data_IF_910445490133
#
_entry.id   IF_910445490133
#
_cell.length_a   1.000
_cell.length_b   1.000
_cell.length_c   1.000
_cell.angle_alpha   90.00
_cell.angle_beta   90.00
_cell.angle_gamma   90.00
#
_symmetry.space_group_name_H-M   'P 1'
#
loop_
_entity.id
_entity.type
_entity.pdbx_description
1 polymer ?
#
# COMPACT_ATOMS: atom_id res chain seq x y z
N UNK A 1 0.35 16.87 11.93
CA UNK A 1 1.74 15.89 11.50
C UNK A 1 2.27 16.32 10.91
N UNK A 2 3.83 17.20 11.40
CA UNK A 2 4.66 17.22 10.77
C UNK A 2 5.91 17.29 11.45
N UNK A 3 5.62 16.01 12.30
CA UNK A 3 7.19 15.49 12.97
C UNK A 3 8.21 14.06 12.08
N UNK A 4 9.53 14.66 11.50
CA UNK A 4 10.07 13.63 10.78
C UNK A 4 10.05 13.64 9.16
N UNK A 5 9.69 14.99 8.45
CA UNK A 5 9.49 15.21 7.45
C UNK A 5 10.77 16.20 7.05
N UNK A 6 11.26 16.92 7.59
CA UNK A 6 12.31 17.47 7.25
C UNK A 6 14.03 16.63 7.77
N UNK A 7 13.87 15.22 7.79
CA UNK A 7 14.40 14.47 8.07
C UNK A 7 14.57 13.06 7.08
N UNK A 8 13.18 13.08 6.12
CA UNK A 8 12.85 12.42 4.98
C UNK A 8 13.23 11.11 5.17
N UNK A 9 12.71 10.71 6.70
CA UNK A 9 12.37 9.28 7.60
C UNK A 9 11.43 9.02 6.89
N UNK A 10 9.75 9.44 7.38
CA UNK A 10 8.67 9.13 7.13
C UNK A 10 8.68 9.23 5.44
N UNK A 11 9.19 9.95 4.39
CA UNK A 11 9.09 9.54 3.06
C UNK A 11 9.86 8.23 2.68
N UNK A 12 10.99 8.26 3.52
CA UNK A 12 11.67 6.55 2.93
C UNK A 12 11.08 5.50 3.61
N UNK A 13 10.18 5.75 4.78
CA UNK A 13 9.22 4.29 5.48
C UNK A 13 8.46 4.40 4.67
N UNK A 14 7.72 5.00 3.84
CA UNK A 14 6.13 5.02 3.23
C UNK A 14 6.83 4.18 1.97
N UNK A 15 7.79 5.15 1.29
CA UNK A 15 8.08 4.38 0.04
C UNK A 15 8.79 2.52 0.20
N UNK A 16 9.44 3.07 0.96
CA UNK A 16 10.11 1.10 2.08
C UNK A 16 8.53 0.29 1.38
N UNK A 17 7.65 0.84 2.34
CA UNK A 17 6.73 0.03 2.70
C UNK A 17 5.69 -0.60 1.33
N UNK A 18 5.51 0.33 0.60
CA UNK A 18 4.77 0.10 -0.85
C UNK A 18 5.71 -1.11 -1.60
N UNK A 19 6.68 -0.97 -1.34
CA UNK A 19 8.07 -1.84 -1.93
C UNK A 19 7.57 -3.11 -1.69
N UNK A 20 7.96 -3.04 0.07
CA UNK A 20 7.55 -4.42 0.62
C UNK A 20 6.43 -4.92 0.45
N UNK A 21 5.22 -3.85 0.32
CA UNK A 21 3.73 -4.42 0.02
C UNK A 21 3.73 -4.76 -1.47
N UNK A 22 4.05 -4.97 -2.65
CA UNK A 22 4.22 -5.34 -3.76
C UNK A 22 4.86 -6.73 -3.56
N UNK A 23 5.84 -6.44 -2.40
CA UNK A 23 7.08 -7.76 -2.62
C UNK A 23 6.56 -8.84 -2.23
N UNK A 24 5.81 -8.54 -1.00
CA UNK A 24 5.01 -9.40 0.06
C UNK A 24 3.73 -9.95 -0.77
N UNK A 25 2.64 -9.33 -1.53
CA UNK A 25 1.95 -10.21 -2.50
C UNK A 25 2.05 -10.83 -3.69
N UNK A 26 3.49 -10.78 -4.28
CA UNK A 26 4.01 -11.44 -5.69
C UNK A 26 4.78 -12.70 -4.47
N UNK A 27 5.00 -12.70 -2.87
CA UNK A 27 5.68 -14.08 -2.87
C UNK A 27 4.80 -14.67 -2.20
N UNK A 28 3.36 -14.29 -1.49
CA UNK A 28 2.08 -14.63 -1.32
C UNK A 28 1.38 -15.72 -2.82
N UNK A 29 1.57 -14.52 -4.24
CA UNK A 29 1.29 -15.56 -4.96
C UNK A 29 2.00 -16.76 -5.69
N UNK A 30 3.42 -16.56 -5.38
CA UNK A 30 4.19 -17.39 -5.81
C UNK A 30 3.95 -18.87 -5.16
N UNK A 31 3.48 -18.59 -3.79
CA UNK A 31 2.67 -19.66 -3.00
C UNK A 31 1.73 -20.51 -2.86
N UNK A 32 0.38 -19.56 -3.52
CA UNK A 32 -0.89 -20.01 -4.10
C UNK A 32 -0.40 -20.94 -5.44
N UNK A 33 0.69 -19.96 -6.55
CA UNK A 33 1.02 -20.73 -7.27
C UNK A 33 1.12 -22.35 -6.90
N UNK A 34 2.29 -22.34 -5.93
CA UNK A 34 2.77 -23.90 -5.67
C UNK A 34 1.82 -24.37 -5.28
N UNK A 35 0.50 -24.01 -5.17
CA UNK A 35 -0.70 -25.10 -4.29
C UNK A 35 -1.63 -25.77 -5.06
N UNK A 36 -1.68 -24.61 -6.32
CA UNK A 36 -2.27 -25.09 -7.14
C UNK A 36 -1.74 -26.27 -8.47
N UNK A 37 -2.51 -27.06 -7.71
CA UNK A 37 -2.94 -28.44 -8.88
C UNK A 37 -1.84 -29.76 -8.71
N UNK A 38 -2.26 -30.74 -8.93
CA UNK A 38 -1.31 -32.21 -9.28
C UNK A 38 -0.44 -32.35 -10.34
N UNK A 39 0.47 -31.06 -10.79
CA UNK A 39 1.18 -31.00 -11.80
C UNK A 39 2.39 -31.53 -11.04
N UNK A 40 3.53 -33.03 -11.41
CA UNK A 40 4.27 -33.32 -11.19
C UNK A 40 6.03 -32.82 -11.29
N UNK A 41 6.02 -31.72 -11.53
CA UNK A 41 7.13 -30.81 -11.68
C UNK A 41 7.44 -29.10 -11.47
N UNK A 42 7.83 -28.89 -10.37
CA UNK A 42 8.03 -27.56 -9.83
C UNK A 42 8.85 -26.78 -11.05
N UNK A 43 9.07 -27.35 -11.85
CA UNK A 43 9.70 -26.17 -13.18
C UNK A 43 8.17 -25.79 -14.05
N UNK A 44 7.23 -26.46 -14.18
CA UNK A 44 5.88 -25.97 -14.38
C UNK A 44 5.20 -25.05 -13.74
N UNK A 45 5.05 -25.24 -12.20
CA UNK A 45 4.72 -23.95 -11.60
C UNK A 45 5.51 -22.63 -11.94
N UNK A 46 7.02 -22.86 -11.49
CA UNK A 46 7.79 -21.64 -11.83
C UNK A 46 7.62 -21.12 -12.96
N UNK A 47 7.06 -21.57 -14.23
CA UNK A 47 6.98 -21.05 -15.36
C UNK A 47 5.56 -20.13 -15.46
N UNK A 48 4.64 -20.84 -14.85
CA UNK A 48 3.75 -20.63 -14.90
C UNK A 48 3.14 -19.45 -13.98
N UNK A 49 3.94 -18.91 -13.14
CA UNK A 49 4.10 -17.88 -12.16
C UNK A 49 4.77 -17.02 -12.67
N UNK A 50 5.89 -17.13 -13.50
CA UNK A 50 6.73 -16.20 -14.36
C UNK A 50 5.69 -15.54 -15.74
N UNK A 51 4.73 -16.39 -16.04
CA UNK A 51 3.74 -16.20 -17.03
C UNK A 51 2.27 -15.07 -16.43
N UNK A 52 2.55 -15.39 -15.24
CA UNK A 52 1.03 -14.65 -14.26
C UNK A 52 2.34 -13.05 -14.43
N UNK A 53 3.43 -13.15 -13.83
CA UNK A 53 3.98 -12.06 -13.68
C UNK A 53 4.17 -11.13 -14.52
N UNK A 54 4.54 -11.71 -15.72
CA UNK A 54 4.48 -10.76 -16.95
C UNK A 54 3.28 -10.27 -17.98
N UNK A 55 1.88 -10.97 -17.62
CA UNK A 55 0.52 -10.71 -17.96
C UNK A 55 0.56 -9.04 -16.95
N UNK A 56 0.43 -9.47 -15.67
CA UNK A 56 0.32 -8.24 -14.75
C UNK A 56 1.05 -7.07 -15.47
N UNK A 57 2.36 -6.99 -15.35
CA UNK A 57 3.31 -6.45 -15.82
C UNK A 57 2.79 -5.55 -17.19
N UNK A 58 2.53 -6.44 -18.00
CA UNK A 58 1.72 -6.03 -19.46
C UNK A 58 0.99 -5.27 -19.01
N UNK A 59 -0.59 -5.56 -18.26
CA UNK A 59 -1.33 -4.65 -18.10
C UNK A 59 -1.49 -3.31 -17.67
N UNK A 60 -0.61 -3.56 -16.54
CA UNK A 60 -0.24 -2.67 -15.43
C UNK A 60 0.50 -1.13 -16.62
N UNK A 61 1.36 -1.34 -17.34
CA UNK A 61 1.93 -0.90 -18.30
C UNK A 61 0.97 -0.45 -19.03
N UNK A 62 0.23 -1.32 -19.89
CA UNK A 62 -1.05 -0.82 -21.02
C UNK A 62 -1.64 0.15 -20.26
N UNK A 63 -2.08 -0.29 -19.17
CA UNK A 63 -3.34 0.72 -18.42
C UNK A 63 -2.60 2.01 -17.79
N UNK A 64 -1.25 2.27 -17.17
CA UNK A 64 -0.15 3.02 -16.70
C UNK A 64 -0.07 4.22 -17.87
N UNK A 65 -0.06 3.56 -19.44
CA UNK A 65 0.29 4.54 -20.77
C UNK A 65 -1.52 5.01 -21.34
N UNK A 66 -2.49 4.29 -20.93
CA UNK A 66 -3.45 4.90 -21.18
C UNK A 66 -3.84 6.20 -19.81
N UNK A 67 -3.58 6.37 -18.70
CA UNK A 67 -3.34 7.09 -18.11
C UNK A 67 -2.34 8.35 -17.98
N UNK A 68 -1.55 8.23 -19.23
CA UNK A 68 -0.98 9.58 -19.16
C UNK A 68 -1.63 9.71 -20.44
N UNK A 69 -2.20 9.30 -20.92
CA UNK A 69 -3.67 10.02 -22.01
C UNK A 69 -4.86 10.59 -20.85
N UNK A 70 -5.00 10.39 -19.99
CA UNK A 70 -5.93 11.51 -19.42
C UNK A 70 -5.57 12.69 -18.56
N UNK A 71 -5.83 13.44 -19.33
CA UNK A 71 -5.48 15.00 -19.69
C UNK A 71 -4.85 15.81 -18.33
N UNK A 72 -4.02 16.16 -18.11
CA UNK A 72 -3.58 17.19 -17.01
C UNK A 72 -3.72 18.53 -17.53
N UNK A 73 -3.23 19.00 -18.76
CA UNK A 73 -3.22 19.65 -19.76
C UNK A 73 -5.04 20.22 -19.67
N UNK A 74 -5.76 19.80 -19.96
CA UNK A 74 -6.86 20.61 -19.47
C UNK A 74 -7.15 21.12 -18.47
N UNK A 75 -6.21 20.91 -17.17
CA UNK A 75 -6.62 21.10 -16.09
C UNK A 75 -6.10 22.50 -15.73
N UNK A 76 -4.38 22.52 -16.28
CA UNK A 76 -3.95 24.08 -16.24
C UNK A 76 -4.64 24.87 -16.74
N UNK A 77 -5.27 24.85 -18.29
CA UNK A 77 -6.08 25.58 -19.39
C UNK A 77 -7.13 26.00 -18.15
N UNK A 78 -7.93 25.41 -17.78
CA UNK A 78 -9.29 25.19 -16.79
C UNK A 78 -8.72 25.90 -15.18
N UNK A 79 -7.72 25.84 -14.76
CA UNK A 79 -7.53 26.45 -14.09
C UNK A 79 -6.84 27.83 -13.92
N UNK A 80 -5.99 28.30 -14.69
CA UNK A 80 -6.09 29.63 -15.04
C UNK A 80 -6.64 30.28 -15.45
N UNK A 81 -8.08 29.68 -16.47
CA UNK A 81 -9.15 30.79 -16.92
C UNK A 81 -10.28 30.62 -15.55
N UNK A 82 -10.31 29.78 -14.82
CA UNK A 82 -11.02 29.87 -12.94
C UNK A 82 -10.43 30.67 -12.36
N UNK A 83 -8.96 30.62 -12.48
CA UNK A 83 -8.39 31.91 -11.56
C UNK A 83 -8.55 33.24 -12.15
N UNK A 84 -8.44 33.39 -12.99
CA UNK A 84 -9.01 34.74 -13.89
C UNK A 84 -10.25 34.68 -13.88
N UNK A 85 -11.28 34.32 -13.52
CA UNK A 85 -12.63 34.23 -13.33
C UNK A 85 -12.35 34.29 -11.58
N UNK A 86 -11.98 33.88 -10.40
CA UNK A 86 -12.22 33.88 -9.33
C UNK A 86 -11.50 35.48 -8.45
N UNK A 87 -10.52 35.98 -9.86
CA UNK A 87 -10.15 37.45 -9.14
C UNK A 87 -11.08 38.41 -9.82
N UNK A 88 -11.76 38.20 -10.75
CA UNK A 88 -13.25 38.89 -11.31
C UNK A 88 -14.27 38.83 -10.35
N UNK A 89 -14.87 37.68 -9.81
CA UNK A 89 -15.51 37.10 -9.05
C UNK A 89 -15.69 36.51 -7.60
N UNK A 90 -15.59 37.34 -6.47
CA UNK A 90 -15.44 36.42 -5.03
C UNK A 90 -16.53 35.47 -4.72
N UNK A 91 -17.56 35.18 -5.45
CA UNK A 91 -18.38 34.81 -4.79
C UNK A 91 -18.65 33.15 -6.07
N UNK A 92 -17.89 32.91 -6.56
CA UNK A 92 -17.86 31.43 -7.28
C UNK A 92 -17.41 30.32 -6.62
N UNK A 93 -18.09 29.96 -5.56
CA UNK A 93 -18.12 28.31 -5.25
C UNK A 93 -17.82 27.23 -6.15
N UNK A 94 -18.78 27.13 -7.47
CA UNK A 94 -19.09 26.33 -8.32
C UNK A 94 -17.96 25.73 -9.04
N UNK A 95 -17.01 26.78 -9.06
CA UNK A 95 -15.51 26.14 -9.84
C UNK A 95 -14.64 25.04 -9.46
N UNK A 96 -14.45 25.27 -7.59
CA UNK A 96 -13.38 24.52 -6.67
C UNK A 96 -13.95 22.98 -7.07
N UNK A 97 -15.11 22.90 -7.22
CA UNK A 97 -15.90 21.43 -7.14
C UNK A 97 -15.89 21.12 -8.35
N UNK A 98 -15.10 21.52 -9.86
CA UNK A 98 -15.02 20.89 -11.16
C UNK A 98 -13.65 20.48 -10.79
N UNK A 99 -12.47 20.97 -10.24
CA UNK A 99 -11.48 20.62 -9.97
C UNK A 99 -10.81 19.46 -8.96
N UNK A 100 -12.41 19.79 -8.25
CA UNK A 100 -12.25 18.09 -7.22
C UNK A 100 -13.06 16.59 -7.92
N UNK A 101 -14.00 17.31 -8.50
CA UNK A 101 -14.88 16.16 -9.36
C UNK A 101 -13.79 15.50 -10.58
N UNK A 102 -12.95 16.18 -11.04
CA UNK A 102 -12.07 15.78 -11.44
C UNK A 102 -10.90 15.05 -10.96
N UNK A 103 -10.82 15.05 -10.09
CA UNK A 103 -9.14 14.45 -9.02
C UNK A 103 -10.24 13.20 -8.82
N UNK A 104 -11.48 13.11 -8.24
CA UNK A 104 -12.10 11.74 -7.86
C UNK A 104 -12.70 10.98 -9.16
N UNK A 105 -12.41 11.79 -10.68
CA UNK A 105 -12.71 10.93 -11.35
C UNK A 105 -11.39 10.00 -11.41
N UNK A 106 -9.96 10.58 -11.55
CA UNK A 106 -8.52 9.62 -11.93
C UNK A 106 -8.53 8.92 -10.63
N UNK A 107 -9.02 8.89 -9.15
CA UNK A 107 -9.15 8.23 -8.05
C UNK A 107 -9.96 6.77 -8.23
N UNK A 108 -11.15 7.06 -8.86
CA UNK A 108 -12.23 6.07 -9.64
C UNK A 108 -11.32 5.38 -10.72
N UNK A 109 -10.36 5.94 -12.00
CA UNK A 109 -10.07 5.16 -12.82
C UNK A 109 -8.81 4.53 -12.51
N UNK A 110 -8.41 4.93 -11.05
CA UNK A 110 -7.13 4.16 -10.77
C UNK A 110 -7.36 2.96 -10.04
N UNK A 111 -8.77 2.74 -9.13
CA UNK A 111 -9.81 1.90 -8.59
C UNK A 111 -9.85 0.86 -9.95
N UNK A 112 -10.56 0.84 -10.84
CA UNK A 112 -10.76 0.96 -12.41
C UNK A 112 -9.73 -0.56 -12.56
N UNK A 113 -8.34 0.23 -12.60
CA UNK A 113 -7.65 -0.96 -12.81
C UNK A 113 -7.67 -2.71 -11.90
N UNK A 114 -7.77 -2.48 -10.73
CA UNK A 114 -7.97 -3.30 -9.57
C UNK A 114 -9.02 -4.08 -9.74
N UNK A 115 -9.62 -3.68 -10.46
CA UNK A 115 -11.29 -4.19 -10.26
C UNK A 115 -11.14 -5.25 -12.22
N UNK A 116 -10.67 -4.49 -12.90
CA UNK A 116 -10.27 -5.20 -14.37
C UNK A 116 -9.36 -6.73 -14.08
N UNK A 117 -7.99 -6.38 -13.23
CA UNK A 117 -7.12 -7.28 -12.71
C UNK A 117 -8.33 -8.52 -12.45
N UNK A 118 -8.69 -7.79 -11.12
CA UNK A 118 -9.51 -8.84 -10.32
C UNK A 118 -10.56 -9.75 -11.32
N UNK A 119 -11.41 -9.42 -12.00
CA UNK A 119 -12.23 -9.71 -13.42
C UNK A 119 -11.50 -10.68 -14.12
N UNK A 120 -10.67 -10.44 -14.45
CA UNK A 120 -9.40 -10.86 -15.11
C UNK A 120 -9.10 -12.89 -14.10
N UNK A 121 -8.80 -12.52 -13.34
CA UNK A 121 -8.39 -13.59 -12.29
C UNK A 121 -9.82 -14.39 -12.23
N UNK A 122 -11.01 -13.88 -12.01
CA UNK A 122 -12.15 -14.89 -12.07
C UNK A 122 -12.83 -15.41 -13.03
N UNK A 123 -12.03 -15.15 -14.65
CA UNK A 123 -12.46 -15.50 -15.54
C UNK A 123 -10.99 -16.45 -15.85
N UNK A 124 -10.11 -16.46 -15.78
CA UNK A 124 -8.74 -17.41 -15.81
C UNK A 124 -8.93 -18.36 -15.24
N UNK A 125 -9.36 -18.30 -13.90
CA UNK A 125 -8.69 -19.60 -12.54
C UNK A 125 -7.46 -19.09 -12.33
N UNK A 126 -6.65 -18.60 -12.70
CA UNK A 126 -4.82 -18.58 -12.74
C UNK A 126 -4.86 -18.06 -11.20
N UNK A 127 -3.93 -18.15 -10.38
CA UNK A 127 -3.58 -17.49 -9.34
C UNK A 127 -2.53 -16.05 -9.24
N UNK A 128 -3.42 -15.61 -9.97
CA UNK A 128 -2.75 -14.31 -10.56
C UNK A 128 -3.08 -13.21 -9.16
N UNK A 129 -1.89 -12.36 -9.20
CA UNK A 129 -2.12 -11.35 -7.89
C UNK A 129 -2.17 -9.61 -8.10
N UNK A 130 -2.70 -9.17 -7.76
CA UNK A 130 -3.83 -8.09 -7.67
C UNK A 130 -3.08 -6.45 -8.10
N UNK A 131 -1.41 -6.71 -7.03
CA UNK A 131 -0.77 -5.43 -6.62
C UNK A 131 0.13 -5.50 -7.39
N UNK A 132 0.79 -6.18 -8.48
CA UNK A 132 1.77 -5.76 -9.32
C UNK A 132 1.29 -4.53 -10.46
N UNK A 133 0.25 -4.75 -10.52
CA UNK A 133 -0.20 -4.38 -12.10
C UNK A 133 -0.38 -3.08 -11.51
N UNK A 134 -1.17 -2.93 -10.56
CA UNK A 134 -1.91 -1.43 -9.91
C UNK A 134 -0.52 -0.76 -9.82
N UNK A 135 0.46 -1.34 -8.92
CA UNK A 135 1.83 -0.56 -8.39
C UNK A 135 2.49 0.08 -9.97
N UNK A 136 2.24 -0.56 -10.55
CA UNK A 136 3.37 -0.43 -11.90
C UNK A 136 2.08 0.95 -12.27
N UNK A 137 1.20 0.46 -12.88
CA UNK A 137 0.10 1.35 -13.75
C UNK A 137 0.39 2.86 -12.93
N UNK A 138 0.20 3.33 -11.45
CA UNK A 138 0.24 4.11 -10.50
C UNK A 138 1.24 4.81 -10.59
N UNK A 139 2.87 4.16 -10.45
CA UNK A 139 4.01 4.44 -11.05
C UNK A 139 3.86 5.48 -11.97
N UNK A 140 3.85 4.52 -13.47
CA UNK A 140 4.26 5.25 -14.78
C UNK A 140 3.07 6.21 -14.95
N UNK A 141 1.80 6.15 -14.14
CA UNK A 141 0.83 7.72 -14.38
C UNK A 141 1.26 8.40 -13.65
N UNK A 142 2.17 8.29 -12.20
CA UNK A 142 2.23 9.74 -11.57
C UNK A 142 3.58 10.46 -12.33
N UNK A 143 4.72 9.69 -12.79
CA UNK A 143 5.99 10.10 -13.66
C UNK A 143 5.69 10.30 -15.08
N UNK A 144 4.46 10.06 -15.90
CA UNK A 144 3.70 10.89 -16.39
C UNK A 144 3.40 12.47 -16.07
N UNK A 145 2.37 12.04 -15.51
CA UNK A 145 1.75 13.46 -15.05
C UNK A 145 2.77 14.14 -14.35
N UNK A 146 4.03 14.09 -13.86
CA UNK A 146 4.82 14.45 -13.48
C UNK A 146 6.45 15.20 -14.86
N UNK A 147 6.45 14.51 -15.43
CA UNK A 147 7.53 15.31 -16.56
C UNK A 147 6.55 16.13 -17.35
N UNK A 148 5.31 15.49 -17.85
CA UNK A 148 4.05 16.48 -18.46
C UNK A 148 4.21 17.74 -17.72
N UNK A 149 3.93 18.02 -16.51
CA UNK A 149 3.79 19.24 -15.69
C UNK A 149 5.28 20.02 -16.25
N UNK A 150 5.97 19.30 -15.67
CA UNK A 150 7.80 20.01 -15.79
C UNK A 150 8.18 20.49 -17.33
N UNK A 151 7.55 19.97 -18.22
CA UNK A 151 7.84 20.37 -19.77
C UNK A 151 6.72 21.69 -20.05
N UNK A 152 6.01 21.95 -19.25
CA UNK A 152 5.10 23.00 -19.37
C UNK A 152 5.77 24.13 -18.80
N UNK A 153 6.61 23.96 -17.74
CA UNK A 153 7.15 24.90 -16.29
C UNK A 153 8.23 26.02 -16.76
N UNK A 154 8.63 26.20 -18.07
CA UNK A 154 9.86 26.97 -18.39
C UNK A 154 9.19 27.84 -19.36
N UNK A 155 9.22 29.51 -19.56
CA UNK A 155 9.14 29.90 -18.57
C UNK A 155 8.00 31.64 -18.54
N UNK A 156 7.54 31.29 -17.33
CA UNK A 156 6.77 32.88 -16.63
C UNK A 156 6.92 32.74 -15.64
N UNK A 157 7.75 33.36 -14.99
CA UNK A 157 7.99 33.52 -13.49
C UNK A 157 7.01 34.34 -13.08
N UNK A 158 6.08 34.20 -12.68
CA UNK A 158 5.41 34.70 -11.21
C UNK A 158 3.90 33.79 -10.98
N UNK A 159 3.99 32.43 -10.64
CA UNK A 159 2.87 31.93 -10.08
C UNK A 159 3.35 30.47 -8.99
N UNK A 160 4.76 30.61 -8.55
CA UNK A 160 4.64 29.50 -7.97
C UNK A 160 4.42 29.27 -6.66
N UNK A 161 3.88 30.37 -6.17
CA UNK A 161 3.13 30.16 -4.77
C UNK A 161 1.90 29.74 -5.08
N UNK A 162 1.10 30.27 -6.32
CA UNK A 162 -0.20 29.77 -6.55
C UNK A 162 -0.82 28.27 -7.61
N UNK A 163 0.20 28.07 -7.73
CA UNK A 163 0.19 26.93 -8.13
C UNK A 163 0.72 25.82 -7.07
N UNK A 164 1.14 25.68 -6.17
CA UNK A 164 1.89 24.70 -5.37
C UNK A 164 0.41 24.55 -3.96
N UNK A 165 -0.67 25.75 -4.13
CA UNK A 165 -1.63 26.17 -3.59
C UNK A 165 -2.41 24.88 -3.75
N UNK A 166 -2.59 25.53 -5.31
CA UNK A 166 -3.74 24.90 -5.96
C UNK A 166 -3.39 23.40 -5.79
N UNK A 167 -1.95 23.12 -6.88
CA UNK A 167 -1.81 21.30 -6.10
C UNK A 167 -2.24 20.50 -4.85
N UNK A 168 -1.71 21.58 -3.92
CA UNK A 168 -2.25 20.88 -2.48
C UNK A 168 -3.61 21.04 -2.18
N UNK A 169 -4.36 21.57 -3.08
CA UNK A 169 -5.70 21.58 -2.69
C UNK A 169 -6.83 20.26 -3.48
N UNK A 170 -5.88 20.41 -4.51
CA UNK A 170 -6.37 18.57 -5.63
C UNK A 170 -6.34 17.92 -4.54
N UNK A 171 -4.93 17.73 -4.21
CA UNK A 171 -3.89 16.36 -3.44
C UNK A 171 -4.95 16.21 -1.90
N UNK A 172 -5.38 17.42 -0.94
CA UNK A 172 -6.63 17.48 0.26
C UNK A 172 -7.63 16.80 -0.28
N UNK A 173 -8.31 17.50 -1.19
CA UNK A 173 -9.48 16.88 -1.71
C UNK A 173 -9.63 15.21 -1.74
N UNK A 174 -8.57 14.95 -3.05
CA UNK A 174 -8.52 13.06 -2.87
C UNK A 174 -8.47 12.83 -1.75
N UNK A 175 -7.29 13.22 -0.98
CA UNK A 175 -7.18 12.78 0.25
C UNK A 175 -8.17 12.54 1.08
N UNK A 176 -9.03 13.34 1.46
CA UNK A 176 -10.27 13.38 2.19
C UNK A 176 -11.07 12.06 1.52
N UNK A 177 -11.15 11.82 0.47
CA UNK A 177 -11.94 10.78 -0.34
C UNK A 177 -11.96 9.43 0.19
N UNK A 178 -10.19 9.53 0.11
CA UNK A 178 -9.47 7.77 0.33
C UNK A 178 -9.58 8.08 2.11
N UNK A 179 -9.43 8.83 2.89
CA UNK A 179 -9.79 8.91 3.79
C UNK A 179 -11.07 8.35 4.60
N UNK A 180 -12.11 8.80 3.42
CA UNK A 180 -13.32 8.14 3.87
C UNK A 180 -13.68 7.02 3.48
N UNK A 181 -13.06 6.41 2.70
CA UNK A 181 -13.55 5.23 2.20
C UNK A 181 -12.55 4.27 2.87
N UNK A 182 -11.26 4.43 3.40
CA UNK A 182 -10.41 3.91 4.08
C UNK A 182 -11.16 3.58 5.85
N UNK A 183 -11.57 4.65 6.05
CA UNK A 183 -12.58 4.92 7.38
C UNK A 183 -13.39 3.73 7.07
N UNK A 184 -14.44 3.40 6.13
CA UNK A 184 -15.62 2.38 5.93
C UNK A 184 -14.72 0.88 5.66
N UNK A 185 -14.03 1.16 5.08
CA UNK A 185 -13.05 -0.21 4.88
C UNK A 185 -12.35 -0.65 6.01
N UNK A 186 -11.48 -0.12 6.89
CA UNK A 186 -10.48 -0.44 7.39
C UNK A 186 -11.20 -1.06 8.74
N UNK A 187 -12.28 -1.05 9.38
CA UNK A 187 -13.18 -1.69 10.51
C UNK A 187 -13.84 -2.68 9.92
N UNK A 188 -13.96 -2.74 8.59
CA UNK A 188 -14.91 -3.79 8.33
C UNK A 188 -14.41 -4.77 8.20
N UNK A 189 -12.76 -4.89 7.33
CA UNK A 189 -12.06 -5.81 7.25
C UNK A 189 -11.50 -6.53 8.47
N UNK A 190 -11.28 -6.13 9.51
CA UNK A 190 -11.25 -6.19 10.97
C UNK A 190 -12.19 -7.23 11.46
N UNK A 191 -13.47 -6.55 10.94
CA UNK A 191 -14.64 -7.42 11.62
C UNK A 191 -14.71 -8.76 10.87
N UNK A 192 -14.27 -8.46 9.34
CA UNK A 192 -14.50 -9.95 8.24
C UNK A 192 -13.38 -11.25 9.46
N UNK A 193 -12.28 -10.98 9.46
CA UNK A 193 -10.69 -11.37 10.00
C UNK A 193 -11.31 -11.78 11.24
N UNK A 194 -11.99 -10.96 12.37
CA UNK A 194 -12.27 -11.60 13.43
C UNK A 194 -14.05 -12.57 13.63
N UNK A 195 -14.27 -12.05 12.77
CA UNK A 195 -15.42 -13.57 12.41
C UNK A 195 -14.82 -14.65 11.91
N UNK A 196 -14.11 -14.47 10.94
CA UNK A 196 -12.85 -15.63 10.44
C UNK A 196 -12.11 -16.65 11.73
N UNK A 197 -11.88 -15.88 12.40
CA UNK A 197 -11.23 -16.48 13.91
C UNK A 197 -12.08 -17.09 14.61
N UNK A 198 -13.18 -16.62 14.85
CA UNK A 198 -14.09 -16.58 16.15
C UNK A 198 -14.71 -17.86 15.66
N UNK A 199 -14.89 -18.56 15.02
CA UNK A 199 -15.64 -20.05 14.54
C UNK A 199 -14.29 -21.25 15.16
N UNK A 200 -13.27 -20.97 14.76
CA UNK A 200 -12.17 -21.68 15.17
C UNK A 200 -11.29 -21.86 16.01
N UNK A 201 -11.56 -20.56 17.15
CA UNK A 201 -11.14 -20.64 18.73
C UNK A 201 -11.10 -21.47 19.65
N UNK A 202 -12.79 -22.37 19.42
CA UNK A 202 -12.74 -23.62 20.33
C UNK A 202 -12.37 -24.90 19.80
N UNK A 203 -11.32 -24.61 19.10
CA UNK A 203 -10.54 -26.20 18.70
C UNK A 203 -8.95 -25.76 19.19
N UNK A 204 -8.55 -24.69 20.32
CA UNK A 204 -7.41 -24.37 19.82
C UNK A 204 -6.20 -25.46 20.73
N UNK A 205 -5.21 -25.63 20.35
CA UNK A 205 -4.23 -26.58 20.99
C UNK A 205 -2.88 -25.74 22.03
N UNK A 206 -3.24 -25.73 23.09
CA UNK A 206 -2.12 -25.15 23.58
C UNK A 206 -0.66 -25.09 23.51
N UNK A 207 -0.66 -25.91 22.70
CA UNK A 207 1.08 -26.27 22.56
C UNK A 207 1.29 -25.89 20.98
N UNK A 208 -0.35 -26.00 20.26
CA UNK A 208 0.58 -24.62 19.28
C UNK A 208 0.61 -23.34 19.16
N UNK A 209 0.05 -23.16 20.14
CA UNK A 209 0.14 -21.32 20.64
C UNK A 209 1.38 -21.20 21.04
N UNK A 210 1.88 -21.77 22.04
CA UNK A 210 3.57 -21.84 22.50
C UNK A 210 4.36 -21.67 21.33
N UNK A 211 4.24 -22.58 20.04
CA UNK A 211 4.84 -23.29 19.18
C UNK A 211 4.83 -21.56 18.42
N UNK A 212 3.99 -20.97 17.94
CA UNK A 212 3.51 -19.60 17.85
C UNK A 212 4.28 -18.42 18.19
N UNK A 213 4.09 -18.35 19.12
CA UNK A 213 4.68 -17.10 20.24
C UNK A 213 6.19 -17.66 19.96
N UNK A 214 6.84 -18.76 20.09
CA UNK A 214 8.48 -18.33 19.54
C UNK A 214 8.36 -18.26 18.22
N UNK A 215 7.72 -18.95 17.49
CA UNK A 215 8.41 -18.34 15.81
C UNK A 215 7.82 -17.05 15.54
N UNK A 216 6.90 -16.25 16.04
CA UNK A 216 7.10 -14.76 16.18
C UNK A 216 7.99 -14.07 16.90
N UNK A 217 8.46 -14.29 17.91
CA UNK A 217 9.76 -13.84 18.60
C UNK A 217 10.65 -13.81 17.84
N UNK A 218 10.84 -15.02 17.57
CA UNK A 218 12.23 -15.29 16.23
C UNK A 218 12.09 -14.30 15.08
N UNK A 219 11.13 -14.26 13.92
CA UNK A 219 10.87 -13.60 12.92
C UNK A 219 11.05 -12.09 13.52
N UNK A 220 10.49 -11.63 14.69
CA UNK A 220 10.64 -10.07 15.04
C UNK A 220 12.36 -9.84 15.40
N UNK A 221 12.66 -10.99 15.97
CA UNK A 221 14.55 -11.09 16.15
C UNK A 221 15.21 -10.61 15.19
N UNK A 222 14.71 -11.61 13.73
CA UNK A 222 15.64 -11.33 12.87
C UNK A 222 14.89 -9.96 11.53
N UNK A 223 13.55 -9.71 11.50
CA UNK A 223 13.55 -8.08 11.36
C UNK A 223 14.26 -7.45 12.21
N UNK A 224 14.34 -7.19 13.17
CA UNK A 224 15.27 -6.20 13.60
C UNK A 224 16.54 -6.06 13.41
N UNK A 225 17.22 -7.19 12.89
CA UNK A 225 18.30 -7.31 12.70
C UNK A 225 18.52 -6.68 10.93
N UNK A 226 17.61 -7.76 9.78
CA UNK A 226 17.37 -7.18 8.72
C UNK A 226 17.39 -5.60 8.06
N UNK A 227 16.36 -5.02 9.02
CA UNK A 227 16.11 -3.47 9.20
C UNK A 227 17.57 -2.80 9.98
N UNK A 228 18.03 -3.06 10.96
CA UNK A 228 19.29 -2.45 11.08
C UNK A 228 20.25 -2.62 10.32
N UNK A 229 20.57 -3.74 9.60
CA UNK A 229 21.48 -4.02 8.64
C UNK A 229 21.12 -3.39 7.52
N UNK A 230 20.04 -2.79 6.67
CA UNK A 230 19.35 -2.07 5.79
C UNK A 230 19.80 -0.75 6.14
N UNK A 231 19.19 -0.03 7.14
CA UNK A 231 19.61 1.11 7.38
C UNK A 231 20.99 1.54 8.03
N UNK A 232 21.91 0.70 7.91
CA UNK A 232 23.64 0.66 7.90
C UNK A 232 23.80 1.50 6.54
N UNK A 233 24.90 3.07 6.75
CA UNK A 233 24.94 3.72 6.05
C UNK A 233 24.42 4.88 5.69
N UNK A 234 23.00 4.77 5.93
CA UNK A 234 21.90 6.20 5.22
C UNK A 234 22.24 7.14 6.28
N UNK A 235 22.81 7.38 7.50
CA UNK A 235 23.54 8.56 8.08
C UNK A 235 22.28 8.79 9.25
N UNK A 236 21.49 7.97 9.51
CA UNK A 236 20.37 8.53 10.18
C UNK A 236 21.02 8.45 11.77
N UNK A 237 20.29 8.94 12.55
CA UNK A 237 20.87 8.92 14.08
C UNK A 237 20.12 8.28 14.67
N UNK A 238 20.71 7.49 15.67
CA UNK A 238 20.27 6.25 16.50
C UNK A 238 18.74 6.16 17.02
N UNK A 239 17.99 7.15 17.01
CA UNK A 239 16.80 7.20 17.68
C UNK A 239 16.09 7.01 16.08
N UNK A 240 16.50 7.95 14.87
CA UNK A 240 15.34 7.59 13.85
C UNK A 240 15.38 5.91 13.29
N UNK A 241 16.69 5.19 13.66
CA UNK A 241 16.78 4.17 13.09
C UNK A 241 15.93 3.14 14.15
N UNK A 242 15.64 3.25 15.28
CA UNK A 242 14.91 2.55 16.27
C UNK A 242 13.24 3.24 15.84
N UNK A 243 12.89 3.86 15.26
CA UNK A 243 11.84 4.59 15.18
C UNK A 243 11.21 3.49 13.73
N UNK A 244 12.54 3.41 12.77
CA UNK A 244 12.47 2.80 11.60
C UNK A 244 12.11 1.24 11.90
N UNK A 245 12.86 0.26 12.73
CA UNK A 245 12.75 -0.35 12.89
C UNK A 245 11.16 -0.94 13.60
N UNK A 246 10.72 0.07 14.79
CA UNK A 246 9.40 -0.19 15.23
C UNK A 246 8.40 -0.07 14.16
N UNK A 247 8.68 1.08 12.84
CA UNK A 247 7.53 0.83 12.44
C UNK A 247 7.17 -0.44 11.28
N UNK A 248 8.33 -0.84 10.49
CA UNK A 248 8.20 -1.85 10.12
C UNK A 248 7.68 -3.07 11.11
N UNK A 249 7.73 -3.40 12.17
CA UNK A 249 6.80 -4.20 13.26
C UNK A 249 5.50 -3.92 12.50
N UNK A 250 5.12 -3.16 12.16
CA UNK A 250 3.28 -2.53 12.14
C UNK A 250 2.99 -3.15 10.85
N UNK A 251 3.98 -3.38 9.38
CA UNK A 251 3.81 -3.49 8.20
C UNK A 251 3.84 -5.18 7.55
N UNK A 252 2.63 -5.45 8.40
CA UNK A 252 2.66 -7.23 8.49
C UNK A 252 0.85 -7.20 7.15
N UNK A 253 1.33 -7.17 6.15
CA UNK A 253 -0.17 -7.10 5.16
C UNK A 253 -1.18 -8.31 5.93
N UNK A 254 -2.61 -7.70 6.18
CA UNK A 254 -4.10 -8.70 6.15
C UNK A 254 -3.87 -9.42 4.87
N UNK A 255 -3.23 -9.59 3.88
CA UNK A 255 -3.37 -10.45 2.57
C UNK A 255 -2.82 -11.48 2.35
N UNK A 256 -2.40 -11.95 3.54
CA UNK A 256 -0.95 -13.04 4.08
C UNK A 256 -2.47 -14.10 4.45
N UNK A 257 -2.85 -13.30 5.24
CA UNK A 257 -4.33 -14.41 6.08
C UNK A 257 -5.03 -14.52 5.13
N UNK A 258 -5.49 -14.06 4.17
CA UNK A 258 -5.88 -14.29 2.64
C UNK A 258 -5.66 -15.39 1.97
N UNK A 259 -4.15 -15.11 2.34
CA UNK A 259 -3.67 -16.45 0.80
C UNK A 259 -3.21 -17.45 1.70
N UNK A 260 -3.37 -17.33 2.86
CA UNK A 260 -2.89 -18.98 3.62
C UNK A 260 -5.02 -19.51 3.75
N UNK A 261 -5.67 -18.31 3.93
CA UNK A 261 -6.79 -19.15 3.83
C UNK A 261 -7.12 -19.85 2.35
N UNK A 262 -7.40 -18.92 1.29
CA UNK A 262 -6.95 -19.69 -0.42
C UNK A 262 -6.23 -20.81 -0.79
N UNK A 263 -5.32 -20.92 -0.03
CA UNK A 263 -4.02 -22.19 -0.57
C UNK A 263 -4.65 -23.46 -0.29
N UNK A 264 -5.66 -23.39 1.16
CA UNK A 264 -5.51 -24.72 2.39
C UNK A 264 -7.66 -24.97 2.15
N UNK A 265 -8.12 -24.54 1.31
CA UNK A 265 -9.66 -24.60 1.43
C UNK A 265 -9.38 -25.62 0.45
N UNK A 266 -8.42 -26.05 -0.44
CA UNK A 266 -7.93 -27.01 -1.48
C UNK A 266 -8.01 -28.56 -0.98
N UNK A 267 -7.80 -28.63 0.19
CA UNK A 267 -6.95 -30.18 0.64
C UNK A 267 -7.24 -30.29 1.39
N UNK A 268 -8.58 -31.39 1.44
CA UNK A 268 -8.60 -32.66 2.66
C UNK A 268 -7.62 -33.93 2.72
N UNK A 269 -7.19 -34.11 3.92
CA UNK A 269 -7.54 -34.76 4.98
C UNK A 269 -7.35 -34.03 6.36
N UNK A 270 -6.17 -33.14 6.53
CA UNK A 270 -5.75 -32.94 7.77
C UNK A 270 -6.28 -31.48 8.16
N UNK A 271 -7.38 -31.16 8.28
CA UNK A 271 -8.24 -29.52 7.90
C UNK A 271 -7.85 -29.20 9.42
N UNK A 272 -8.43 -29.86 10.73
CA UNK A 272 -7.92 -29.70 12.09
C UNK A 272 -6.48 -28.44 12.50
N UNK A 273 -5.17 -29.03 11.48
CA UNK A 273 -3.86 -28.85 11.64
C UNK A 273 -4.09 -27.94 11.05
N UNK A 274 -4.25 -27.63 10.05
CA UNK A 274 -4.50 -26.31 9.01
C UNK A 274 -5.09 -25.65 9.75
N UNK A 275 -6.34 -25.43 10.01
CA UNK A 275 -7.40 -24.15 10.22
C UNK A 275 -6.50 -23.42 11.98
N UNK A 276 -5.47 -24.48 12.52
CA UNK A 276 -5.15 -24.19 13.89
C UNK A 276 -4.17 -22.91 13.44
N UNK A 277 -2.89 -23.66 12.08
CA UNK A 277 -1.94 -22.68 11.86
C UNK A 277 -2.85 -21.29 11.63
N UNK A 278 -3.54 -21.33 10.65
CA UNK A 278 -4.32 -19.53 9.99
C UNK A 278 -4.73 -19.00 11.03
N UNK A 279 -5.63 -19.72 12.43
CA UNK A 279 -5.92 -18.89 13.67
C UNK A 279 -4.98 -17.97 14.38
N UNK A 280 -3.70 -19.45 14.41
CA UNK A 280 -2.12 -18.80 15.09
C UNK A 280 -1.66 -17.18 14.30
N UNK A 281 -2.02 -17.62 12.79
CA UNK A 281 -1.01 -16.82 11.84
C UNK A 281 -2.45 -15.61 11.98
N UNK A 282 -3.51 -15.10 12.10
CA UNK A 282 -4.34 -14.22 12.47
C UNK A 282 -4.26 -13.49 13.41
N UNK A 283 -4.36 -14.45 14.63
CA UNK A 283 -4.07 -14.06 16.02
C UNK A 283 -2.99 -12.75 16.26
N UNK A 284 -1.64 -13.59 15.77
CA UNK A 284 -0.15 -13.02 16.03
C UNK A 284 -0.39 -11.33 14.80
N UNK A 285 -0.86 -11.37 13.54
CA UNK A 285 -1.36 -10.33 13.21
C UNK A 285 -2.02 -9.43 13.76
N UNK A 286 -3.11 -9.54 14.35
CA UNK A 286 -3.97 -8.63 15.42
C UNK A 286 -2.86 -8.30 16.55
N UNK A 287 -2.10 -8.75 17.24
CA UNK A 287 -1.09 -8.98 17.83
C UNK A 287 -0.08 -7.59 17.47
N UNK A 288 0.30 -7.64 16.17
CA UNK A 288 0.90 -6.89 15.51
C UNK A 288 0.57 -5.24 15.21
N UNK A 289 -0.86 -5.39 14.54
CA UNK A 289 -1.76 -4.07 14.55
C UNK A 289 -2.08 -3.73 15.51
N UNK A 290 -1.95 -4.33 16.81
CA UNK A 290 -2.24 -3.56 17.87
C UNK A 290 -0.92 -2.50 18.78
N UNK A 291 0.20 -3.83 19.16
CA UNK A 291 1.34 -3.16 19.58
C UNK A 291 1.95 -2.19 18.24
N UNK A 292 1.35 -2.06 17.01
CA UNK A 292 1.93 -1.24 16.22
C UNK A 292 1.64 -0.06 16.12
N UNK A 293 0.10 0.13 16.55
CA UNK A 293 -0.65 1.51 16.82
C UNK A 293 -0.07 1.96 18.19
N UNK A 294 0.42 1.22 19.02
CA UNK A 294 1.01 1.60 20.34
C UNK A 294 1.86 2.52 20.55
N UNK A 295 2.93 1.97 19.55
CA UNK A 295 4.35 2.30 19.37
C UNK A 295 4.49 3.06 18.58
N UNK A 296 3.61 3.44 17.39
CA UNK A 296 3.58 5.00 16.61
C UNK A 296 3.35 5.98 17.33
N UNK A 297 1.88 5.78 18.04
CA UNK A 297 1.50 7.22 19.12
C UNK A 297 2.55 7.30 20.15
N UNK A 298 2.64 6.29 20.80
CA UNK A 298 4.20 6.90 21.72
C UNK A 298 5.32 7.50 21.44
N UNK A 299 5.94 6.82 20.34
CA UNK A 299 7.37 6.85 20.05
C UNK A 299 7.25 8.00 18.90
N UNK A 300 6.15 8.07 18.12
CA UNK A 300 6.24 9.03 17.01
C UNK A 300 6.86 10.28 17.65
N UNK A 301 6.11 10.81 18.42
CA UNK A 301 6.61 12.39 18.84
C UNK A 301 7.79 12.34 19.58
N UNK A 302 8.07 11.20 20.18
CA UNK A 302 9.39 11.22 21.30
C UNK A 302 10.84 11.36 20.29
N UNK A 303 10.90 10.62 19.25
CA UNK A 303 12.04 10.00 18.31
C UNK A 303 11.90 11.10 17.14
N UNK A 304 10.91 11.26 17.07
CA UNK A 304 11.30 12.35 15.18
C UNK A 304 11.16 13.95 16.02
N UNK A 305 10.92 15.05 17.49
CA UNK A 305 11.03 15.91 18.30
C UNK A 305 12.43 15.88 18.18
N UNK A 306 13.29 15.40 18.34
CA UNK A 306 14.94 15.70 18.95
C UNK A 306 15.62 15.65 17.69
N UNK A 307 15.29 15.80 16.27
CA UNK A 307 16.00 15.66 15.32
C UNK A 307 16.13 17.31 14.76
N UNK A 308 15.26 18.21 15.20
CA UNK A 308 14.88 19.70 15.11
C UNK A 308 15.80 20.54 15.90
N UNK A 309 16.41 19.91 17.17
CA UNK A 309 17.29 20.55 17.77
C UNK A 309 19.08 20.34 17.56
N UNK A 310 19.53 19.60 16.69
CA UNK A 310 20.46 19.52 16.11
C UNK A 310 20.78 19.10 15.48
N UNK A 311 20.58 20.13 14.66
CA UNK A 311 20.67 20.71 12.92
C UNK A 311 21.75 21.54 13.46
N UNK A 312 22.78 21.43 13.46
CA UNK A 312 23.82 22.23 13.56
C UNK A 312 24.93 21.85 12.47
#
# INVERSE_FOLDING_TARGET
MGYGEESGVINLLVAASCILEVLTNMTDGFLECLSVFNVSSTYVKIILFAEELFIELGIGIIFGVIMMFVPSNAWTKLSSILKKRKNDNPHINKNQNIVSLLSIIRAILLCFVGLLIGLYKWYTDLPITYSLGCAISTILASTSWKCKNQNNINPTISSSKGINNQAQHEINAISKIFEFIWNVLHPLIFVLIGYDLSYTIYSINTAMVLTGIIIFMVVIIIRIITATCSVWGTGFNYNEIIFINMAWIVNSSIMTCFTTTSHLFGQTPLEDFYNQIVLIIGIFLLLRVFLGSFVIHKFGPILLTNTVQYGH
#
